data_IF_396374404862
#
_entry.id   IF_396374404862
#
_cell.length_a   1.000
_cell.length_b   1.000
_cell.length_c   1.000
_cell.angle_alpha   90.00
_cell.angle_beta   90.00
_cell.angle_gamma   90.00
#
_symmetry.space_group_name_H-M   'P 1'
#
loop_
_entity.id
_entity.type
_entity.pdbx_description
1 polymer ?
#
# COMPACT_ATOMS: atom_id res chain seq x y z
N UNK A 1 -31.63 1.07 -16.19
CA UNK A 1 -31.64 1.38 -15.29
C UNK A 1 -30.68 0.59 -14.01
N UNK A 2 -30.01 -0.32 -15.30
CA UNK A 2 -29.10 -0.87 -14.46
C UNK A 2 -27.51 -0.38 -14.49
N UNK A 3 -27.22 0.25 -15.62
CA UNK A 3 -25.81 1.15 -15.20
C UNK A 3 -25.38 1.63 -14.04
N UNK A 4 -26.49 2.49 -13.43
CA UNK A 4 -26.38 3.36 -11.91
C UNK A 4 -25.86 2.60 -10.90
N UNK A 5 -26.15 1.10 -10.51
CA UNK A 5 -25.97 0.57 -9.64
C UNK A 5 -24.44 -0.02 -9.43
N UNK A 6 -23.99 -0.65 -10.99
CA UNK A 6 -22.40 -1.03 -11.24
C UNK A 6 -21.52 0.23 -11.04
N UNK A 7 -21.84 1.12 -11.23
CA UNK A 7 -20.79 2.48 -11.45
C UNK A 7 -20.10 3.00 -9.72
N UNK A 8 -21.53 1.98 -8.74
CA UNK A 8 -20.88 2.38 -7.25
C UNK A 8 -20.21 1.56 -6.28
N UNK A 9 -19.76 0.10 -6.98
CA UNK A 9 -18.89 -0.78 -6.43
C UNK A 9 -17.56 -0.49 -7.20
N UNK A 10 -17.36 0.23 -8.40
CA UNK A 10 -16.07 0.06 -8.90
C UNK A 10 -15.54 1.31 -8.77
N UNK A 11 -14.55 1.34 -7.80
CA UNK A 11 -13.70 2.71 -7.46
C UNK A 11 -12.92 2.86 -8.64
N UNK A 12 -12.24 4.45 -8.89
CA UNK A 12 -11.16 4.10 -10.62
C UNK A 12 -10.26 3.13 -10.01
N UNK A 13 -9.73 3.58 -9.15
CA UNK A 13 -8.43 2.82 -8.72
C UNK A 13 -8.52 1.15 -8.88
N UNK A 14 -9.60 0.66 -8.60
CA UNK A 14 -9.87 -1.16 -8.67
C UNK A 14 -10.53 -1.40 -10.06
N UNK A 15 -11.19 -0.28 -10.96
CA UNK A 15 -11.04 -0.43 -12.92
C UNK A 15 -9.69 -0.47 -12.96
N UNK A 16 -8.94 0.61 -12.63
CA UNK A 16 -7.35 0.93 -13.61
C UNK A 16 -6.93 -0.90 -12.78
N UNK A 17 -6.76 -0.88 -11.59
CA UNK A 17 -5.83 -2.83 -11.67
C UNK A 17 -6.64 -4.06 -12.22
N UNK A 18 -8.00 -3.57 -12.11
CA UNK A 18 -8.21 -4.94 -13.07
C UNK A 18 -8.02 -5.15 -14.41
N UNK A 19 -7.86 -3.73 -15.40
CA UNK A 19 -7.16 -3.35 -16.14
C UNK A 19 -6.26 -3.92 -16.78
N UNK A 20 -4.88 -3.36 -16.09
CA UNK A 20 -3.84 -4.08 -15.63
C UNK A 20 -3.63 -5.13 -15.23
N UNK A 21 -4.26 -5.94 -14.61
CA UNK A 21 -4.37 -7.23 -14.83
C UNK A 21 -4.55 -7.70 -15.89
N UNK A 22 -5.46 -7.73 -16.57
CA UNK A 22 -6.39 -8.02 -17.93
C UNK A 22 -4.43 -7.73 -18.64
N UNK A 23 -4.67 -7.00 -19.06
CA UNK A 23 -3.51 -6.29 -19.81
C UNK A 23 -2.15 -6.95 -19.66
N UNK A 24 -1.52 -7.34 -18.45
CA UNK A 24 -0.59 -8.19 -17.59
C UNK A 24 -0.26 -9.67 -18.16
N UNK A 25 -1.92 -9.95 -17.54
CA UNK A 25 -2.28 -11.63 -18.06
C UNK A 25 -2.33 -12.12 -19.18
N UNK A 26 -2.75 -11.21 -20.44
CA UNK A 26 -2.58 -11.66 -21.48
C UNK A 26 -1.33 -11.28 -22.29
N UNK A 27 -0.45 -12.89 -23.08
CA UNK A 27 0.76 -12.87 -23.50
C UNK A 27 0.53 -11.88 -24.78
N UNK A 28 -0.19 -11.53 -25.48
CA UNK A 28 -0.23 -10.85 -26.84
C UNK A 28 -0.27 -9.26 -26.24
N UNK A 29 -1.18 -9.11 -25.48
CA UNK A 29 -0.99 -7.66 -24.92
C UNK A 29 0.59 -7.42 -24.38
N UNK A 30 0.71 -8.23 -23.55
CA UNK A 30 2.46 -7.85 -23.10
C UNK A 30 3.15 -7.70 -24.15
N UNK A 31 3.52 -9.07 -24.98
CA UNK A 31 4.66 -8.90 -25.77
C UNK A 31 4.35 -7.64 -26.67
N UNK A 32 3.37 -7.03 -27.35
CA UNK A 32 2.52 -6.01 -27.67
C UNK A 32 3.25 -4.76 -27.08
N UNK A 33 3.08 -4.64 -25.90
CA UNK A 33 3.34 -3.22 -24.67
C UNK A 33 4.89 -3.07 -24.77
N UNK A 34 5.84 -4.23 -24.34
CA UNK A 34 7.02 -4.73 -24.05
C UNK A 34 7.63 -4.21 -25.59
N UNK A 35 7.00 -4.52 -26.79
CA UNK A 35 7.63 -4.59 -28.03
C UNK A 35 8.31 -3.18 -28.42
N UNK A 36 9.74 -2.84 -29.05
CA UNK A 36 10.34 -2.05 -28.88
C UNK A 36 9.52 -1.37 -30.11
N UNK A 37 8.36 -0.56 -30.06
CA UNK A 37 7.95 -0.10 -31.31
C UNK A 37 7.85 1.64 -30.30
N UNK A 38 8.10 2.89 -31.09
CA UNK A 38 8.51 4.34 -30.92
C UNK A 38 7.61 4.17 -29.53
N UNK A 39 6.00 4.13 -29.98
CA UNK A 39 4.30 4.36 -29.38
C UNK A 39 4.30 3.57 -28.26
N UNK A 40 4.84 2.28 -27.98
CA UNK A 40 4.55 1.81 -27.41
C UNK A 40 5.70 2.15 -25.97
N UNK A 41 6.71 2.22 -25.94
CA UNK A 41 8.17 2.75 -25.42
C UNK A 41 7.40 4.14 -24.99
N UNK A 42 6.73 4.97 -25.16
CA UNK A 42 6.47 6.38 -24.82
C UNK A 42 5.62 6.27 -24.12
N UNK A 43 4.69 5.48 -24.05
CA UNK A 43 3.08 5.40 -23.63
C UNK A 43 3.39 4.55 -22.20
N UNK A 44 4.26 3.19 -22.05
CA UNK A 44 4.87 2.51 -20.88
C UNK A 44 5.91 3.83 -19.76
N UNK A 45 6.65 4.52 -20.82
CA UNK A 45 7.38 5.81 -20.41
C UNK A 45 6.43 6.72 -19.28
N UNK A 46 5.56 7.41 -19.84
CA UNK A 46 4.27 8.14 -19.56
C UNK A 46 3.62 7.59 -18.26
N UNK A 47 2.88 6.26 -18.62
CA UNK A 47 2.82 5.69 -17.49
C UNK A 47 3.26 5.23 -16.29
N UNK A 48 4.70 5.06 -16.26
CA UNK A 48 5.37 5.03 -15.33
C UNK A 48 5.64 6.60 -14.55
N UNK A 49 6.08 7.45 -15.65
CA UNK A 49 6.20 9.07 -14.71
C UNK A 49 4.85 9.13 -13.97
N UNK A 50 3.86 8.72 -14.66
CA UNK A 50 2.26 9.08 -13.91
C UNK A 50 2.37 8.52 -12.27
N UNK A 51 2.64 6.89 -12.38
CA UNK A 51 2.85 5.97 -11.24
C UNK A 51 3.97 6.69 -10.30
N UNK A 52 5.46 7.50 -10.53
CA UNK A 52 6.38 7.27 -10.09
C UNK A 52 5.96 8.71 -9.57
N UNK A 53 5.16 10.01 -9.61
CA UNK A 53 4.37 10.87 -8.99
C UNK A 53 3.45 10.66 -8.33
N UNK A 54 2.55 9.58 -8.34
CA UNK A 54 1.89 9.37 -7.57
C UNK A 54 1.65 9.10 -6.44
N UNK A 55 2.83 8.88 -6.29
CA UNK A 55 3.45 8.60 -4.74
C UNK A 55 3.94 9.36 -3.83
N UNK A 56 4.42 11.42 -4.06
CA UNK A 56 4.59 12.22 -3.44
C UNK A 56 3.25 13.01 -3.73
N UNK A 57 2.30 12.97 -4.93
CA UNK A 57 0.99 13.53 -5.34
C UNK A 57 0.05 13.27 -3.83
N UNK A 58 0.19 11.54 -3.40
CA UNK A 58 -0.77 10.94 -2.51
C UNK A 58 -0.42 11.74 -0.97
N UNK A 59 1.24 11.73 -0.75
CA UNK A 59 1.82 12.36 0.60
C UNK A 59 1.00 14.13 0.38
N UNK A 60 1.27 14.87 -0.61
CA UNK A 60 1.06 15.87 -0.54
C UNK A 60 -0.49 16.36 -0.04
N UNK A 61 -1.60 15.35 -0.72
CA UNK A 61 -3.24 15.42 -0.44
C UNK A 61 -2.93 14.75 0.91
N UNK A 62 -2.33 14.23 1.49
CA UNK A 62 -2.21 13.51 3.33
C UNK A 62 -2.14 15.03 4.34
N UNK A 63 -0.73 15.65 3.61
CA UNK A 63 -0.44 17.15 4.00
C UNK A 63 -1.83 18.34 4.12
N UNK A 64 -2.56 18.00 2.81
CA UNK A 64 -3.54 19.06 2.81
C UNK A 64 -4.54 18.87 3.79
N UNK A 65 -5.14 17.73 4.14
CA UNK A 65 -6.26 17.01 4.64
C UNK A 65 -5.54 17.44 6.27
N UNK A 66 -4.17 17.00 7.14
CA UNK A 66 -4.01 17.30 8.28
C UNK A 66 -3.60 19.29 8.37
N UNK A 67 -3.33 19.59 7.22
CA UNK A 67 -3.26 21.17 7.45
C UNK A 67 -4.88 22.04 7.74
N UNK A 68 -6.21 21.34 7.30
CA UNK A 68 -7.19 21.82 7.13
C UNK A 68 -8.11 20.72 8.50
N UNK A 69 -7.27 19.70 8.80
CA UNK A 69 -7.87 19.47 10.27
C UNK A 69 -7.37 20.10 11.66
N UNK A 70 -5.80 20.49 11.40
CA UNK A 70 -5.42 21.26 12.15
C UNK A 70 -5.84 22.91 12.67
N UNK A 71 -6.33 23.42 11.52
CA UNK A 71 -7.10 24.65 11.38
C UNK A 71 -8.72 24.42 11.76
N UNK A 72 -8.76 23.35 11.51
CA UNK A 72 -10.58 23.49 12.50
C UNK A 72 -10.00 22.94 14.03
N UNK A 73 -9.50 22.22 14.16
CA UNK A 73 -8.86 21.72 15.84
C UNK A 73 -8.45 22.86 16.71
N UNK A 74 -9.49 23.32 17.65
CA UNK A 74 -9.17 24.30 18.72
C UNK A 74 -9.71 22.93 19.63
N UNK A 75 -8.13 22.57 20.14
CA UNK A 75 -8.27 22.11 21.68
C UNK A 75 -8.35 20.46 21.63
N UNK A 76 -7.45 20.16 21.90
CA UNK A 76 -7.86 18.42 22.75
C UNK A 76 -7.76 17.00 22.26
N UNK A 77 -6.66 16.20 22.54
CA UNK A 77 -6.49 15.12 23.25
C UNK A 77 -7.44 13.95 21.95
N UNK A 78 -6.77 13.28 21.52
CA UNK A 78 -6.45 12.01 20.55
C UNK A 78 -5.13 11.52 20.78
N UNK A 79 -3.91 11.90 21.44
CA UNK A 79 -2.78 11.68 21.08
C UNK A 79 -2.43 10.04 20.98
N UNK A 80 -2.98 9.46 22.34
CA UNK A 80 -2.31 8.53 23.61
C UNK A 80 -2.65 7.37 22.84
N UNK A 81 -3.90 6.55 22.42
CA UNK A 81 -4.59 5.68 22.10
C UNK A 81 -4.16 5.26 20.66
N UNK A 82 -3.22 6.31 19.99
CA UNK A 82 -3.32 6.08 18.19
C UNK A 82 -2.02 5.60 17.92
N UNK A 83 -1.30 6.21 18.49
CA UNK A 83 0.37 5.40 18.36
C UNK A 83 0.63 4.26 19.23
N UNK A 84 -0.09 3.93 20.22
CA UNK A 84 -0.33 2.39 20.30
C UNK A 84 -0.95 1.43 19.45
N UNK A 85 -1.82 1.81 19.39
CA UNK A 85 -2.61 1.00 18.07
C UNK A 85 -1.85 0.79 16.56
N UNK A 86 -1.31 2.03 16.00
CA UNK A 86 -0.09 1.95 14.98
C UNK A 86 1.33 1.48 15.53
N UNK A 87 1.82 1.25 16.36
CA UNK A 87 3.15 0.23 17.10
C UNK A 87 2.52 -1.18 17.15
N UNK A 88 1.11 -1.41 17.53
CA UNK A 88 0.35 -2.96 17.41
C UNK A 88 0.76 -3.49 15.83
N UNK A 89 0.03 -2.47 15.55
CA UNK A 89 -0.51 -3.06 13.73
C UNK A 89 0.75 -3.06 13.15
N UNK A 90 1.83 -2.69 13.23
CA UNK A 90 3.17 -2.34 12.49
C UNK A 90 4.34 -3.67 12.98
N UNK A 91 3.79 -3.74 14.25
CA UNK A 91 4.17 -5.02 14.75
C UNK A 91 3.73 -6.74 14.55
N UNK A 92 2.16 -6.12 14.67
CA UNK A 92 1.58 -7.75 14.79
C UNK A 92 1.55 -8.40 13.26
N UNK A 93 1.22 -7.41 12.36
CA UNK A 93 1.10 -7.69 10.99
C UNK A 93 1.89 -8.41 10.19
N UNK A 94 3.27 -7.62 10.42
CA UNK A 94 4.75 -8.62 10.04
C UNK A 94 4.75 -10.09 10.95
N UNK A 95 4.15 -9.95 12.33
CA UNK A 95 4.87 -11.08 12.66
C UNK A 95 3.76 -12.20 12.37
N UNK A 96 2.52 -11.88 11.91
CA UNK A 96 1.83 -13.08 11.96
C UNK A 96 1.90 -13.31 10.11
N UNK A 97 2.32 -12.86 9.52
CA UNK A 97 2.73 -12.62 8.11
C UNK A 97 3.78 -13.61 7.90
N UNK A 98 5.04 -13.52 8.91
CA UNK A 98 6.21 -14.14 9.37
C UNK A 98 5.81 -15.77 9.57
N UNK A 99 5.12 -15.79 10.20
CA UNK A 99 4.51 -17.65 11.12
C UNK A 99 3.38 -17.85 10.20
N UNK A 100 2.66 -16.96 9.38
CA UNK A 100 1.73 -17.67 7.92
C UNK A 100 2.66 -17.76 6.58
N UNK A 101 3.67 -17.39 6.82
CA UNK A 101 4.78 -17.58 6.01
C UNK A 101 5.77 -19.02 5.92
N UNK A 102 5.78 -19.14 7.41
CA UNK A 102 6.56 -20.70 8.11
C UNK A 102 5.72 -21.46 7.90
N UNK A 103 4.31 -21.38 8.15
CA UNK A 103 3.59 -22.55 8.03
C UNK A 103 2.81 -22.47 6.44
N UNK A 104 2.96 -22.27 5.64
CA UNK A 104 2.65 -22.06 4.32
C UNK A 104 3.97 -22.81 3.50
N UNK A 105 4.89 -22.52 3.40
CA UNK A 105 6.48 -23.14 3.25
C UNK A 105 6.18 -24.52 2.91
N UNK A 106 6.04 -25.31 3.56
CA UNK A 106 6.08 -27.04 3.61
C UNK A 106 4.81 -27.08 2.74
N UNK A 107 4.07 -26.14 2.33
CA UNK A 107 2.69 -26.64 0.75
C UNK A 107 2.75 -25.74 -0.11
N UNK A 108 3.72 -24.80 -0.22
CA UNK A 108 3.43 -24.40 -1.71
C UNK A 108 4.97 -24.35 -1.98
N UNK A 109 5.68 -24.51 -3.67
CA UNK A 109 6.75 -24.41 -3.76
C UNK A 109 7.46 -23.22 -4.09
N UNK A 110 6.39 -21.51 -4.36
CA UNK A 110 6.76 -20.33 -4.04
C UNK A 110 7.22 -20.02 -3.07
N UNK A 111 6.63 -20.88 -1.76
CA UNK A 111 6.82 -20.51 -0.72
C UNK A 111 8.31 -20.11 -0.30
N UNK A 112 9.21 -21.00 -1.25
CA UNK A 112 10.57 -21.45 -1.02
C UNK A 112 11.57 -19.97 -1.23
N UNK A 113 10.57 -19.63 -2.19
CA UNK A 113 11.39 -18.68 -3.17
C UNK A 113 12.02 -17.21 -2.34
N UNK A 114 13.23 -16.97 -2.13
CA UNK A 114 13.18 -15.99 -1.16
C UNK A 114 12.68 -14.59 -1.68
N UNK A 115 12.38 -14.12 -3.15
CA UNK A 115 11.74 -13.25 -3.27
C UNK A 115 10.54 -13.17 -2.94
N UNK A 116 9.78 -14.00 -3.28
CA UNK A 116 8.24 -13.81 -2.83
C UNK A 116 8.00 -13.68 -1.25
N UNK A 117 8.65 -14.32 -0.44
CA UNK A 117 8.92 -14.40 0.83
C UNK A 117 9.20 -12.49 0.99
N UNK A 118 10.28 -11.90 0.46
CA UNK A 118 10.42 -10.38 0.45
C UNK A 118 9.60 -9.67 0.29
N UNK A 119 9.00 -9.66 -1.15
CA UNK A 119 8.02 -9.32 -1.35
C UNK A 119 6.88 -9.37 -0.43
N UNK A 120 6.33 -10.61 0.01
CA UNK A 120 4.78 -10.26 0.77
C UNK A 120 5.52 -10.20 2.16
N UNK A 121 6.65 -9.64 2.96
CA UNK A 121 6.98 -9.26 3.99
C UNK A 121 6.76 -7.23 3.47
N UNK A 122 7.50 -6.85 2.76
CA UNK A 122 7.21 -5.60 2.31
C UNK A 122 6.27 -5.21 2.04
N UNK A 123 5.19 -5.80 1.38
CA UNK A 123 3.61 -5.82 1.62
C UNK A 123 2.77 -5.68 2.83
N UNK A 124 3.01 -6.58 3.71
CA UNK A 124 2.82 -6.79 5.09
C UNK A 124 3.20 -5.79 5.91
N UNK A 125 4.24 -5.15 5.78
CA UNK A 125 5.10 -3.97 6.44
C UNK A 125 4.81 -2.52 5.91
N UNK A 126 4.37 -2.62 5.06
CA UNK A 126 4.21 -1.65 4.25
C UNK A 126 3.12 -0.19 4.72
N UNK A 127 3.22 0.87 4.48
CA UNK A 127 2.60 1.92 4.71
C UNK A 127 0.79 1.69 5.02
N UNK A 128 -0.02 2.62 5.34
CA UNK A 128 -0.78 2.23 6.04
C UNK A 128 -1.75 2.64 4.87
N UNK A 129 -3.09 2.30 4.56
CA UNK A 129 -3.03 2.37 3.21
C UNK A 129 -4.17 3.76 2.75
N UNK A 130 -3.61 5.03 1.90
CA UNK A 130 -4.09 5.95 1.62
C UNK A 130 -5.56 6.21 1.45
N UNK A 131 -6.19 5.23 0.32
CA UNK A 131 -7.57 4.81 0.93
C UNK A 131 -8.53 5.17 2.08
N UNK A 132 -7.74 4.87 3.32
CA UNK A 132 -8.90 5.11 4.57
C UNK A 132 -8.93 6.72 4.58
N UNK A 133 -7.70 8.11 4.28
CA UNK A 133 -8.31 9.06 4.06
C UNK A 133 -9.24 9.58 2.96
N UNK A 134 -9.59 8.85 1.84
CA UNK A 134 -10.18 8.92 0.87
C UNK A 134 -11.51 8.54 1.56
N UNK A 135 -11.89 7.72 1.95
CA UNK A 135 -13.27 7.06 2.94
C UNK A 135 -13.33 7.59 3.85
N UNK A 136 -12.63 8.37 4.96
CA UNK A 136 -13.20 9.44 5.37
C UNK A 136 -13.69 10.73 5.01
N UNK A 137 -12.90 11.01 4.02
CA UNK A 137 -13.28 12.00 3.33
C UNK A 137 -14.71 12.33 2.77
N UNK A 138 -15.02 10.64 1.91
CA UNK A 138 -16.72 10.58 1.86
C UNK A 138 -17.63 9.78 2.76
N UNK A 139 -17.06 9.59 4.09
CA UNK A 139 -18.21 9.23 4.72
C UNK A 139 -18.23 10.80 5.95
N UNK A 140 -17.34 11.73 5.48
CA UNK A 140 -17.73 12.94 6.42
C UNK A 140 -17.82 12.92 8.18
N UNK A 141 -17.06 12.10 8.42
CA UNK A 141 -16.96 11.35 9.71
C UNK A 141 -15.65 11.49 10.51
N UNK A 142 -15.22 11.48 11.62
CA UNK A 142 -13.14 11.40 11.78
C UNK A 142 -12.57 11.97 10.75
N UNK A 143 -12.97 12.66 9.89
CA UNK A 143 -11.57 13.08 9.03
C UNK A 143 -10.53 13.62 9.83
N UNK A 144 -10.48 14.73 10.84
CA UNK A 144 -9.50 14.89 11.15
C UNK A 144 -8.63 14.14 12.31
N UNK A 145 -9.26 13.07 13.02
CA UNK A 145 -8.41 12.27 13.51
C UNK A 145 -8.15 10.70 12.87
N UNK A 146 -8.36 10.66 11.70
CA UNK A 146 -7.97 10.15 10.63
C UNK A 146 -6.94 10.27 10.14
N UNK A 147 -6.80 11.95 9.69
CA UNK A 147 -5.57 12.72 9.07
C UNK A 147 -4.16 12.62 9.98
N UNK A 148 -4.65 12.87 10.88
CA UNK A 148 -3.62 12.94 12.24
C UNK A 148 -2.63 11.60 12.52
N UNK A 149 -3.71 10.72 12.61
CA UNK A 149 -3.52 8.82 12.54
C UNK A 149 -2.59 8.66 11.49
N UNK A 150 -2.85 9.07 10.48
CA UNK A 150 -2.39 8.37 9.30
C UNK A 150 -0.88 9.23 9.09
N UNK A 151 -0.37 10.57 9.55
CA UNK A 151 0.51 11.14 9.65
C UNK A 151 1.39 10.18 10.47
N UNK A 152 0.88 10.42 11.79
CA UNK A 152 2.08 9.49 12.82
C UNK A 152 2.47 7.93 11.99
N UNK A 153 0.83 7.65 11.56
CA UNK A 153 1.69 6.21 10.92
C UNK A 153 3.03 6.46 9.36
N UNK A 154 2.93 7.21 9.02
CA UNK A 154 3.72 7.23 8.03
C UNK A 154 5.42 7.79 8.83
N UNK A 155 5.05 8.43 9.32
CA UNK A 155 6.26 8.72 9.99
C UNK A 155 6.73 7.95 11.46
N UNK A 156 6.27 7.17 11.92
CA UNK A 156 6.70 5.58 12.47
C UNK A 156 7.04 4.46 11.41
N UNK A 157 6.13 4.11 10.26
CA UNK A 157 6.23 3.11 9.41
C UNK A 157 7.78 2.90 8.61
N UNK A 158 8.80 4.33 8.56
CA UNK A 158 9.82 4.60 8.06
C UNK A 158 10.82 4.00 8.80
N UNK A 159 11.13 3.96 10.15
CA UNK A 159 12.37 3.34 10.67
C UNK A 159 11.36 2.14 11.09
N UNK A 160 10.41 1.81 11.34
CA UNK A 160 9.70 0.50 11.80
C UNK A 160 10.38 -0.27 10.30
N UNK A 161 9.86 0.10 9.08
CA UNK A 161 10.32 -0.98 7.47
C UNK A 161 11.34 -0.75 7.57
N UNK A 162 12.30 -0.28 8.00
CA UNK A 162 13.64 -0.19 8.03
C UNK A 162 14.39 -1.47 8.97
N UNK A 163 14.10 -1.45 9.79
CA UNK A 163 14.16 -2.44 11.12
C UNK A 163 13.63 -3.97 11.06
N UNK A 164 12.51 -4.00 10.26
CA UNK A 164 11.91 -5.35 9.69
C UNK A 164 12.50 -5.81 8.84
N UNK A 165 12.84 -5.17 7.75
CA UNK A 165 13.44 -5.47 6.48
C UNK A 165 14.88 -6.16 6.65
N UNK A 166 15.86 -5.36 7.19
CA UNK A 166 16.92 -5.90 8.38
C UNK A 166 16.66 -7.10 9.03
N UNK A 167 15.83 -7.30 9.84
CA UNK A 167 15.79 -8.35 10.89
C UNK A 167 15.56 -9.43 9.65
N UNK A 168 14.48 -9.24 8.55
CA UNK A 168 14.14 -10.22 7.55
C UNK A 168 15.43 -10.63 6.54
N UNK A 169 15.91 -9.84 6.35
CA UNK A 169 16.96 -10.47 5.65
C UNK A 169 18.07 -11.30 6.63
N UNK A 170 18.52 -10.95 8.14
CA UNK A 170 18.97 -11.95 8.61
C UNK A 170 18.40 -13.38 9.08
N UNK A 171 16.88 -13.17 8.64
CA UNK A 171 16.33 -14.64 9.10
C UNK A 171 15.85 -15.48 7.70
N UNK A 172 16.13 -14.93 6.72
CA UNK A 172 16.02 -16.08 5.34
C UNK A 172 17.27 -16.78 5.13
N UNK A 173 18.69 -16.08 5.31
CA UNK A 173 19.59 -17.22 5.42
C UNK A 173 19.37 -18.07 6.14
N UNK A 174 18.86 -17.96 7.60
CA UNK A 174 19.16 -19.34 8.30
C UNK A 174 17.98 -20.47 8.05
N UNK A 175 16.61 -19.79 7.43
CA UNK A 175 15.90 -20.61 6.48
C UNK A 175 15.97 -21.82 5.58
N UNK A 176 17.55 -21.38 4.95
CA UNK A 176 18.11 -21.91 3.72
C UNK A 176 18.94 -22.72 3.87
N UNK A 177 19.85 -23.12 5.38
CA UNK A 177 20.51 -23.85 5.62
C UNK A 177 20.18 -24.94 6.21
#
# INVERSE_FOLDING_TARGET
>A
KFNKKFSHFLTPPLIGTYAAVIVIVVPYLKSFLFSSFFLFKSLRNGLSYIGECTVPLLLLNLGCEVYFASSRSSQERVHVPVTSILFLRHLLIPAITLILLYLIKPYYELGNDPMFQLAIMLVASGAPSSSLVQLSAYTNSYKDEVAFLLLYSYILAIPCLTALVGIFMFIIPKWYE
#
